data_IF_177181371004
#
_entry.id   IF_177181371004
#
_cell.length_a   1.000
_cell.length_b   1.000
_cell.length_c   1.000
_cell.angle_alpha   90.00
_cell.angle_beta   90.00
_cell.angle_gamma   90.00
#
_symmetry.space_group_name_H-M   'P 1'
#
loop_
_entity.id
_entity.type
_entity.pdbx_description
1 polymer ?
#
# COMPACT_ATOMS: atom_id res chain seq x y z
N UNK A 1 -19.31 -30.51 1.15
CA UNK A 1 -17.85 -31.14 1.72
C UNK A 1 -16.47 -30.51 0.76
N UNK A 2 -16.09 -29.44 1.06
CA UNK A 2 -15.12 -29.08 -0.01
C UNK A 2 -13.48 -29.41 0.85
N UNK A 3 -13.02 -30.14 -0.05
CA UNK A 3 -11.61 -30.65 -0.18
C UNK A 3 -10.46 -29.37 1.07
N UNK A 4 -10.27 -29.61 1.99
CA UNK A 4 -8.83 -28.99 2.79
C UNK A 4 -7.92 -28.53 1.34
N UNK A 5 -6.99 -27.69 1.48
CA UNK A 5 -5.69 -28.21 0.45
C UNK A 5 -4.99 -27.66 1.42
N UNK A 6 -4.09 -28.04 1.72
CA UNK A 6 -2.81 -27.86 2.68
C UNK A 6 -1.86 -26.58 2.48
N UNK A 7 -1.15 -26.16 2.98
CA UNK A 7 0.33 -25.84 3.70
C UNK A 7 0.44 -24.21 2.34
N UNK A 8 0.41 -23.26 3.21
CA UNK A 8 1.26 -21.91 3.03
C UNK A 8 1.85 -21.81 2.00
N UNK A 9 2.23 -20.64 1.89
CA UNK A 9 3.81 -19.51 1.24
C UNK A 9 4.00 -20.11 0.41
N UNK A 10 3.75 -18.93 -1.09
CA UNK A 10 5.07 -18.95 -2.21
C UNK A 10 5.26 -17.56 -2.42
N UNK A 11 4.72 -16.37 -1.38
CA UNK A 11 4.63 -15.50 -1.80
C UNK A 11 3.21 -14.83 -2.18
N UNK A 12 2.45 -13.34 -1.39
CA UNK A 12 1.29 -13.10 -2.08
C UNK A 12 0.84 -12.45 -3.08
N UNK A 13 0.80 -12.60 -4.59
CA UNK A 13 2.30 -13.50 -5.31
C UNK A 13 2.27 -12.52 -5.88
N UNK A 14 4.04 -12.09 -6.07
CA UNK A 14 4.50 -11.26 -7.19
C UNK A 14 3.97 -9.79 -6.88
N UNK A 15 2.52 -9.21 -5.96
CA UNK A 15 2.70 -8.61 -5.24
C UNK A 15 1.13 -8.25 -4.97
N UNK A 16 0.08 -8.75 -6.14
CA UNK A 16 -0.44 -9.48 -5.83
C UNK A 16 -0.48 -10.63 -7.76
N UNK A 17 0.65 -10.35 -8.29
CA UNK A 17 1.30 -10.13 -9.30
C UNK A 17 1.54 -8.75 -10.61
N UNK A 18 1.75 -7.90 -9.52
CA UNK A 18 1.97 -6.50 -10.79
C UNK A 18 0.37 -6.17 -10.82
N UNK A 19 -0.74 -6.60 -9.97
CA UNK A 19 -2.20 -6.40 -9.87
C UNK A 19 -3.03 -7.28 -10.76
N UNK A 20 -2.69 -6.85 -12.16
CA UNK A 20 -3.45 -7.41 -13.32
C UNK A 20 -3.30 -6.66 -14.79
N UNK A 21 -2.00 -6.31 -14.89
CA UNK A 21 -1.19 -5.61 -16.06
C UNK A 21 0.22 -6.95 -16.33
N UNK A 22 -0.53 -8.02 -16.93
CA UNK A 22 -0.94 -8.60 -18.56
C UNK A 22 -1.55 -8.86 -19.10
N UNK A 23 -2.97 -7.95 -18.13
CA UNK A 23 -4.52 -8.97 -18.58
C UNK A 23 -5.17 -8.08 -19.47
N UNK A 24 -4.33 -7.28 -20.66
CA UNK A 24 -4.45 -7.11 -22.36
C UNK A 24 -3.69 -5.67 -22.84
N UNK A 25 -2.83 -5.43 -22.30
CA UNK A 25 -2.09 -4.88 -23.10
C UNK A 25 -0.80 -5.19 -24.12
N UNK A 26 -1.10 -6.29 -24.51
CA UNK A 26 0.21 -7.24 -24.60
C UNK A 26 -0.36 -7.81 -26.45
N UNK A 27 -1.73 -7.74 -26.83
CA UNK A 27 -2.39 -8.48 -27.35
C UNK A 27 -3.25 -7.91 -28.66
N UNK A 28 -2.77 -6.31 -28.98
CA UNK A 28 -3.30 -5.41 -29.87
C UNK A 28 -2.43 -4.46 -30.45
N UNK A 29 -0.87 -4.42 -29.79
CA UNK A 29 -0.10 -2.81 -30.13
C UNK A 29 1.17 -3.72 -30.42
N UNK A 30 1.75 -5.03 -31.23
CA UNK A 30 2.56 -5.62 -31.68
C UNK A 30 1.93 -5.90 -33.51
N UNK A 31 0.87 -4.70 -33.76
CA UNK A 31 0.87 -4.69 -35.32
C UNK A 31 1.09 -3.25 -36.04
N UNK A 32 1.50 -2.54 -35.32
CA UNK A 32 1.58 -1.18 -35.50
C UNK A 32 3.01 -0.48 -34.69
N UNK A 33 4.30 -0.69 -34.61
CA UNK A 33 4.64 -0.23 -36.16
C UNK A 33 6.13 0.30 -36.16
N UNK A 34 7.61 -0.27 -35.80
CA UNK A 34 8.40 -0.06 -36.47
C UNK A 34 8.42 1.46 -37.56
N UNK A 35 9.37 2.42 -36.69
CA UNK A 35 10.09 3.60 -36.90
C UNK A 35 10.76 3.72 -35.80
N UNK A 36 12.22 3.79 -36.12
CA UNK A 36 13.09 4.09 -36.25
C UNK A 36 13.46 5.29 -35.48
N UNK A 37 14.39 5.74 -35.18
CA UNK A 37 16.43 5.65 -35.38
C UNK A 37 16.52 6.31 -34.16
N UNK A 38 17.71 5.68 -33.19
CA UNK A 38 19.23 6.68 -33.31
C UNK A 38 19.17 7.74 -32.39
N UNK A 39 20.38 8.16 -31.97
CA UNK A 39 21.48 8.78 -31.46
C UNK A 39 21.33 10.31 -30.57
N UNK A 40 22.07 10.81 -29.58
CA UNK A 40 23.53 10.97 -29.26
C UNK A 40 23.93 11.07 -28.01
N UNK A 41 24.84 10.73 -27.43
CA UNK A 41 25.35 11.09 -26.01
C UNK A 41 26.34 12.65 -25.98
N UNK A 42 26.32 13.30 -25.10
CA UNK A 42 27.50 14.16 -24.37
C UNK A 42 27.35 13.81 -23.21
N UNK A 43 28.69 13.61 -22.93
CA UNK A 43 28.84 13.79 -21.45
C UNK A 43 29.90 15.29 -21.47
N UNK A 44 29.48 16.05 -20.32
CA UNK A 44 30.18 16.84 -19.64
C UNK A 44 30.76 17.27 -18.38
N UNK A 45 31.92 16.65 -17.60
CA UNK A 45 31.93 16.40 -16.15
C UNK A 45 32.16 18.31 -16.01
N UNK A 46 31.83 18.51 -14.66
CA UNK A 46 33.02 20.03 -14.16
C UNK A 46 32.38 19.49 -12.32
N UNK A 47 33.29 19.33 -11.49
CA UNK A 47 33.10 19.67 -10.45
C UNK A 47 33.53 20.75 -9.90
N UNK A 48 32.58 21.03 -9.03
CA UNK A 48 33.32 22.21 -8.05
C UNK A 48 33.07 21.62 -6.81
N UNK A 49 33.79 21.41 -5.74
CA UNK A 49 33.92 21.35 -4.55
C UNK A 49 33.55 21.89 -3.17
N UNK A 50 32.37 22.08 -2.65
CA UNK A 50 31.91 23.17 -1.60
C UNK A 50 31.91 22.49 -0.41
N UNK A 51 33.00 22.35 0.48
CA UNK A 51 32.35 21.87 1.79
C UNK A 51 31.56 22.87 2.52
N UNK A 52 30.86 22.04 2.92
CA UNK A 52 29.28 22.85 3.95
C UNK A 52 29.35 22.35 4.84
N UNK A 53 29.23 22.43 5.83
CA UNK A 53 29.33 21.67 7.70
C UNK A 53 27.67 21.02 7.03
N UNK A 54 27.63 19.81 7.29
CA UNK A 54 26.51 18.94 7.60
C UNK A 54 25.95 19.61 9.19
N UNK A 55 25.48 20.22 8.80
CA UNK A 55 24.60 19.99 9.87
C UNK A 55 23.57 19.26 9.42
N UNK A 56 22.93 18.55 10.47
CA UNK A 56 22.29 17.17 9.66
C UNK A 56 20.80 17.76 9.89
N UNK A 57 19.88 18.54 9.27
CA UNK A 57 19.12 18.78 9.21
C UNK A 57 18.04 17.56 9.24
N UNK A 58 17.63 16.59 9.73
CA UNK A 58 16.58 15.69 9.68
C UNK A 58 15.61 16.53 8.93
N UNK A 59 15.53 16.33 7.46
CA UNK A 59 14.79 16.75 6.47
C UNK A 59 13.28 16.27 7.11
N UNK A 60 12.12 16.71 7.54
CA UNK A 60 11.22 16.55 8.64
C UNK A 60 10.32 16.38 6.88
N UNK A 61 10.14 15.01 6.38
CA UNK A 61 9.47 14.67 5.17
C UNK A 61 7.77 15.08 5.64
N UNK A 62 7.65 15.88 4.08
CA UNK A 62 6.12 16.60 4.70
C UNK A 62 5.07 15.27 3.96
N UNK A 63 4.26 15.48 5.32
CA UNK A 63 3.52 14.19 4.92
C UNK A 63 2.61 14.60 3.75
N UNK A 64 2.08 14.38 2.88
CA UNK A 64 1.81 14.64 1.45
C UNK A 64 0.56 13.74 1.65
N UNK A 65 -0.92 14.74 1.47
CA UNK A 65 -2.21 14.25 1.55
C UNK A 65 -2.67 13.61 0.06
N UNK A 66 -3.53 12.94 0.16
CA UNK A 66 -3.93 12.93 -1.43
C UNK A 66 -2.82 12.66 -2.60
N UNK A 67 -1.74 11.93 -1.82
CA UNK A 67 -0.40 12.20 -3.30
C UNK A 67 -0.83 10.33 -4.02
N UNK A 68 -1.25 10.73 -5.11
CA UNK A 68 -1.52 9.73 -6.14
C UNK A 68 -0.35 8.73 -6.41
N UNK A 69 0.86 9.83 -6.89
CA UNK A 69 1.97 9.11 -7.19
C UNK A 69 2.79 8.64 -5.70
N UNK A 70 2.31 8.32 -4.73
CA UNK A 70 2.84 7.73 -3.42
C UNK A 70 2.10 6.38 -3.55
N UNK A 71 0.59 5.84 -3.80
CA UNK A 71 0.26 5.13 -3.84
C UNK A 71 0.50 4.07 -4.86
N UNK A 72 0.92 4.94 -6.51
CA UNK A 72 1.37 4.09 -7.76
C UNK A 72 2.96 3.60 -7.77
N UNK A 73 3.63 4.75 -6.70
CA UNK A 73 4.89 3.88 -6.52
C UNK A 73 4.89 2.95 -5.57
N UNK A 74 4.19 2.59 -4.37
CA UNK A 74 3.75 1.41 -3.80
C UNK A 74 3.40 0.48 -4.09
N UNK A 75 2.49 0.69 -5.28
CA UNK A 75 1.95 -0.33 -6.12
C UNK A 75 2.80 -0.99 -6.83
N UNK A 76 4.03 -0.52 -7.24
CA UNK A 76 5.00 -0.55 -8.53
C UNK A 76 5.84 -1.29 -7.58
N UNK A 77 6.29 -0.66 -6.76
CA UNK A 77 8.04 -1.32 -5.86
C UNK A 77 7.29 -1.89 -4.94
N UNK A 78 6.22 -2.88 -5.08
CA UNK A 78 5.94 -3.68 -3.35
C UNK A 78 6.96 -4.92 -2.93
N UNK A 79 8.03 -5.12 -3.11
CA UNK A 79 9.24 -6.25 -2.84
C UNK A 79 10.24 -5.24 -2.11
N UNK A 80 10.26 -3.60 -2.25
CA UNK A 80 11.23 -2.68 -2.13
C UNK A 80 10.47 -1.66 -1.51
N UNK A 81 9.91 -1.50 -0.74
CA UNK A 81 9.80 0.12 -0.21
C UNK A 81 10.45 0.52 0.98
N UNK A 82 10.80 1.33 0.90
CA UNK A 82 11.63 2.08 2.40
C UNK A 82 10.63 2.56 3.38
N UNK A 83 10.74 2.88 4.36
CA UNK A 83 10.40 3.32 5.81
C UNK A 83 9.99 4.49 5.43
N UNK A 84 10.96 5.50 4.90
CA UNK A 84 9.95 6.73 4.41
C UNK A 84 9.26 6.57 2.98
N UNK A 85 9.32 6.16 1.68
CA UNK A 85 8.23 5.42 1.07
C UNK A 85 6.74 4.90 1.86
N UNK A 86 7.33 4.11 2.17
CA UNK A 86 5.07 3.57 3.44
C UNK A 86 4.96 5.20 4.29
N UNK A 87 5.61 5.42 4.61
CA UNK A 87 5.57 6.64 5.26
C UNK A 87 4.75 7.69 4.58
N UNK A 88 4.98 8.40 3.21
CA UNK A 88 4.64 8.54 2.25
C UNK A 88 2.97 7.92 1.72
N UNK A 89 3.09 6.80 1.63
CA UNK A 89 2.10 6.18 1.13
C UNK A 89 1.27 6.07 1.92
N UNK A 90 1.56 6.03 3.78
CA UNK A 90 0.70 6.02 4.75
C UNK A 90 -0.47 7.47 4.44
N UNK A 91 0.65 8.29 3.96
CA UNK A 91 0.47 9.94 4.28
C UNK A 91 -0.32 10.06 3.07
N UNK A 92 -1.09 9.41 2.09
CA UNK A 92 -1.66 9.38 1.38
C UNK A 92 -3.62 9.57 1.34
N UNK A 93 -3.49 8.61 2.31
CA UNK A 93 -4.48 8.15 3.15
C UNK A 93 -5.57 9.60 3.85
N UNK A 94 -6.39 9.73 3.34
CA UNK A 94 -6.34 11.25 3.82
C UNK A 94 -8.11 11.52 4.00
N UNK A 95 -9.30 12.17 5.01
CA UNK A 95 -10.34 11.52 4.65
C UNK A 95 -10.50 13.17 3.96
N UNK A 96 -9.93 14.21 3.40
CA UNK A 96 -10.03 14.82 2.24
C UNK A 96 -10.46 14.35 0.56
N UNK A 97 -9.41 13.43 1.05
CA UNK A 97 -9.40 12.77 -0.89
C UNK A 97 -10.79 11.77 -1.02
N UNK A 98 -10.68 11.84 -2.02
CA UNK A 98 -12.16 11.13 -2.84
C UNK A 98 -12.10 9.58 -2.52
N UNK A 99 -11.25 8.88 -1.70
CA UNK A 99 -11.13 7.50 -1.70
C UNK A 99 -12.03 6.73 -1.19
N UNK A 100 -13.24 7.36 -1.76
CA UNK A 100 -14.88 7.00 -1.28
C UNK A 100 -15.25 5.53 -1.13
N UNK A 101 -15.75 4.75 -1.28
CA UNK A 101 -16.34 3.38 -1.08
C UNK A 101 -17.37 3.16 -2.55
N UNK A 102 -18.17 4.21 -2.26
CA UNK A 102 -18.95 4.59 -3.68
C UNK A 102 -18.21 3.89 -4.98
N UNK A 103 -17.16 4.87 -5.15
CA UNK A 103 -15.90 5.02 -6.21
C UNK A 103 -14.98 3.23 -5.96
N UNK A 104 -15.08 3.04 -4.97
CA UNK A 104 -14.14 0.81 -4.91
C UNK A 104 -15.63 0.19 -5.67
N UNK A 105 -16.82 0.08 -5.59
CA UNK A 105 -17.69 -0.77 -6.34
C UNK A 105 -18.19 -0.57 -7.82
N UNK A 106 -17.93 0.65 -8.34
CA UNK A 106 -17.82 1.61 -9.71
C UNK A 106 -15.98 0.86 -10.47
N UNK A 107 -16.40 0.23 -10.84
CA UNK A 107 -15.32 -0.82 -11.97
C UNK A 107 -14.55 0.14 -12.66
N UNK A 108 -14.72 1.48 -12.98
CA UNK A 108 -14.78 2.39 -13.92
C UNK A 108 -13.85 3.20 -13.93
N UNK A 109 -13.63 3.28 -12.32
CA UNK A 109 -11.99 3.69 -11.82
C UNK A 109 -11.34 2.91 -10.99
N UNK A 110 -10.45 2.08 -11.72
CA UNK A 110 -9.67 1.38 -11.77
C UNK A 110 -8.20 1.95 -10.79
N UNK A 111 -8.26 3.03 -10.41
CA UNK A 111 -7.10 3.75 -9.56
C UNK A 111 -7.20 3.31 -8.33
N UNK A 112 -8.98 3.25 -7.85
CA UNK A 112 -9.00 3.63 -6.35
C UNK A 112 -9.07 2.04 -5.54
N UNK A 113 -9.25 1.26 -6.30
CA UNK A 113 -9.20 -0.56 -6.08
C UNK A 113 -7.73 -0.78 -5.57
N UNK A 114 -6.85 -0.11 -6.51
CA UNK A 114 -5.47 -0.59 -6.18
C UNK A 114 -5.26 0.10 -5.02
N UNK A 115 -5.88 1.49 -4.69
CA UNK A 115 -5.52 2.25 -3.13
C UNK A 115 -5.46 1.15 -2.23
N UNK A 116 -6.62 1.03 -1.84
CA UNK A 116 -7.56 -0.20 -0.74
C UNK A 116 -6.56 -1.30 -0.75
N UNK A 117 -6.54 -2.30 -1.89
CA UNK A 117 -5.61 -3.22 -2.05
C UNK A 117 -4.34 -3.33 -1.55
N UNK A 118 -3.80 -2.18 -2.11
CA UNK A 118 -2.35 -2.07 -1.83
C UNK A 118 -1.99 -1.67 -0.01
N UNK A 119 -3.03 -0.74 0.51
CA UNK A 119 -3.07 -0.64 1.93
C UNK A 119 -3.03 -2.21 3.07
N UNK A 120 -4.03 -3.10 2.37
CA UNK A 120 -3.92 -4.32 3.14
C UNK A 120 -2.77 -5.08 2.79
N UNK A 121 -2.13 -5.11 1.94
CA UNK A 121 -1.25 -5.81 1.44
C UNK A 121 -0.01 -5.41 1.78
N UNK A 122 0.15 -4.20 1.69
CA UNK A 122 1.57 -3.58 2.54
C UNK A 122 1.56 -3.89 4.24
N UNK A 123 0.62 -3.12 4.48
CA UNK A 123 0.27 -3.66 5.81
C UNK A 123 0.73 -4.97 6.35
N UNK A 124 -0.05 -5.83 5.75
CA UNK A 124 0.91 -7.50 6.14
C UNK A 124 1.84 -7.33 6.24
N UNK A 125 2.45 -7.36 5.03
CA UNK A 125 4.41 -7.50 4.59
C UNK A 125 5.09 -6.70 5.26
N UNK A 126 4.60 -5.16 5.65
CA UNK A 126 5.46 -4.21 6.49
C UNK A 126 4.66 -3.79 7.29
N UNK A 127 4.45 -4.81 8.05
CA UNK A 127 3.49 -4.80 9.27
C UNK A 127 3.92 -4.23 10.70
N UNK A 128 5.75 -4.65 11.32
CA UNK A 128 6.28 -3.87 12.07
C UNK A 128 6.50 -2.45 11.31
N UNK A 129 7.02 -2.06 10.53
CA UNK A 129 7.19 -0.14 10.16
C UNK A 129 5.66 0.27 10.06
N UNK A 130 4.84 -0.57 9.66
CA UNK A 130 3.77 -0.32 9.67
C UNK A 130 2.92 0.28 11.44
N UNK A 131 3.25 -0.31 11.88
CA UNK A 131 3.35 -0.19 13.49
C UNK A 131 4.09 1.04 14.06
N UNK A 132 5.11 0.81 13.51
CA UNK A 132 6.06 1.90 14.30
C UNK A 132 5.88 3.69 13.52
N UNK A 133 5.36 3.58 12.09
CA UNK A 133 4.79 4.59 11.41
C UNK A 133 3.81 5.27 12.02
N UNK A 134 2.82 4.18 12.04
CA UNK A 134 1.52 4.55 12.51
C UNK A 134 1.71 4.94 14.35
N UNK A 135 2.88 4.92 14.72
CA UNK A 135 2.60 5.28 16.54
C UNK A 135 3.64 6.45 16.62
N UNK A 136 4.81 6.96 15.70
CA UNK A 136 5.86 8.24 15.56
C UNK A 136 4.99 9.02 15.01
N UNK A 137 4.87 9.21 13.99
CA UNK A 137 4.14 10.04 13.27
C UNK A 137 2.24 10.75 13.11
N UNK A 138 2.17 11.53 13.79
CA UNK A 138 0.99 12.12 14.24
C UNK A 138 0.18 12.64 12.85
N UNK A 139 0.95 12.63 11.74
CA UNK A 139 0.25 13.74 10.58
C UNK A 139 -0.32 13.06 9.77
N UNK A 140 -0.73 11.98 10.06
CA UNK A 140 -1.25 10.46 9.22
C UNK A 140 -2.42 10.36 10.05
N UNK A 141 -3.37 10.60 9.16
CA UNK A 141 -4.59 10.33 9.65
C UNK A 141 -4.98 9.00 10.10
N UNK A 142 -4.87 8.55 11.36
CA UNK A 142 -5.31 7.43 12.27
C UNK A 142 -6.70 7.24 11.85
N UNK A 143 -7.16 7.73 12.31
CA UNK A 143 -9.17 7.78 12.40
C UNK A 143 -9.24 7.42 11.29
N UNK A 144 -8.75 7.88 10.09
CA UNK A 144 -9.11 7.56 8.83
C UNK A 144 -9.01 6.25 8.52
N UNK A 145 -7.57 5.73 8.43
CA UNK A 145 -7.13 4.37 8.41
C UNK A 145 -7.67 3.12 8.91
N UNK A 146 -8.25 3.62 10.29
CA UNK A 146 -9.48 2.81 11.36
C UNK A 146 -10.49 2.53 10.60
N UNK A 147 -11.03 3.81 10.22
CA UNK A 147 -12.28 3.16 9.45
C UNK A 147 -11.64 2.76 7.93
N UNK A 148 -11.25 2.74 6.88
CA UNK A 148 -10.68 1.64 6.18
C UNK A 148 -10.63 0.32 6.80
N UNK A 149 -9.76 0.45 7.66
CA UNK A 149 -9.61 -1.10 8.43
C UNK A 149 -11.04 -1.93 8.64
N UNK A 150 -11.81 -1.01 9.07
CA UNK A 150 -13.07 -1.46 9.74
C UNK A 150 -14.27 -2.25 8.68
N UNK A 151 -13.45 -1.95 7.39
CA UNK A 151 -14.62 -2.52 6.41
C UNK A 151 -14.80 -3.93 6.25
N UNK A 152 -16.08 -4.53 5.77
CA UNK A 152 -16.41 -5.85 5.87
C UNK A 152 -14.94 -6.09 4.90
N UNK A 153 -14.68 -7.67 5.54
CA UNK A 153 -13.79 -8.60 4.61
C UNK A 153 -14.17 -9.50 3.71
N UNK A 154 -14.97 -8.84 2.76
CA UNK A 154 -15.64 -9.59 1.71
C UNK A 154 -14.66 -9.96 0.50
N UNK A 155 -13.83 -9.27 0.62
CA UNK A 155 -12.55 -9.57 -0.39
C UNK A 155 -11.51 -10.27 0.06
N UNK A 156 -10.88 -10.98 -0.73
CA UNK A 156 -9.40 -12.21 -0.19
C UNK A 156 -8.35 -11.36 -0.12
N UNK A 157 -8.13 -10.05 0.79
CA UNK A 157 -7.48 -9.96 1.44
C UNK A 157 -6.72 -10.12 2.62
N UNK A 158 -5.34 -9.24 3.04
CA UNK A 158 -4.67 -10.15 4.34
C UNK A 158 -5.42 -10.00 5.96
N UNK A 159 -6.71 -9.55 5.80
CA UNK A 159 -7.74 -9.27 7.46
C UNK A 159 -7.19 -10.06 7.97
N UNK A 160 -7.29 -11.42 8.01
CA UNK A 160 -6.98 -12.75 8.97
C UNK A 160 -5.74 -12.66 9.57
N UNK A 161 -4.53 -12.43 8.44
CA UNK A 161 -3.22 -12.41 8.75
C UNK A 161 -2.53 -11.27 9.94
N UNK A 162 -3.21 -10.32 9.07
CA UNK A 162 -2.97 -9.04 9.91
C UNK A 162 -3.55 -8.98 11.48
N UNK A 163 -4.57 -9.18 11.43
CA UNK A 163 -5.61 -9.73 12.86
C UNK A 163 -4.91 -10.65 13.90
N UNK A 164 -4.05 -11.83 13.29
CA UNK A 164 -3.21 -12.29 14.10
C UNK A 164 -1.97 -12.00 14.39
N UNK A 165 -1.10 -10.75 13.75
CA UNK A 165 -0.24 -10.46 14.03
C UNK A 165 -0.40 -9.23 15.01
N UNK A 166 -1.50 -8.88 14.77
CA UNK A 166 -2.07 -7.78 16.11
C UNK A 166 -2.22 -8.04 17.32
N UNK A 167 -2.50 -9.48 17.46
CA UNK A 167 -2.89 -10.24 18.68
C UNK A 167 -1.54 -10.76 19.14
N UNK A 168 -0.80 -10.96 18.61
CA UNK A 168 0.37 -11.57 19.00
C UNK A 168 0.91 -9.95 19.76
N UNK A 169 1.12 -9.21 19.51
CA UNK A 169 1.51 -7.64 20.93
C UNK A 169 0.92 -7.97 21.89
N UNK A 170 2.07 -8.21 22.86
CA UNK A 170 2.03 -7.92 24.63
C UNK A 170 1.24 -6.77 25.16
N UNK A 171 1.45 -5.90 24.74
CA UNK A 171 1.63 -4.67 25.45
C UNK A 171 0.99 -3.46 23.90
N UNK A 172 -0.25 -3.96 23.86
CA UNK A 172 -0.63 -2.55 23.12
C UNK A 172 -1.22 -1.45 23.31
N UNK A 173 -0.88 -0.73 22.62
CA UNK A 173 -1.06 1.27 23.03
C UNK A 173 -2.45 1.04 22.72
N UNK A 174 -3.07 2.12 23.42
CA UNK A 174 -4.67 2.71 22.92
C UNK A 174 -4.68 2.47 20.88
N UNK A 175 -4.20 3.10 20.51
CA UNK A 175 -3.90 3.18 18.52
C UNK A 175 -4.11 1.21 17.89
N UNK A 176 -3.19 0.79 18.56
CA UNK A 176 -3.17 -0.78 18.73
C UNK A 176 -4.71 -1.49 18.92
N UNK A 177 -4.89 -1.42 19.94
CA UNK A 177 -6.37 -1.87 20.66
C UNK A 177 -7.10 -1.51 19.27
N UNK A 178 -7.30 -0.35 19.43
CA UNK A 178 -7.95 0.45 18.43
C UNK A 178 -8.46 -0.09 16.77
N UNK A 179 -7.38 -0.60 16.86
CA UNK A 179 -6.60 -1.19 15.28
C UNK A 179 -6.78 -2.46 15.26
N UNK A 180 -6.84 -3.28 16.21
CA UNK A 180 -7.22 -4.92 16.57
C UNK A 180 -8.93 -4.68 16.15
N UNK A 181 -9.27 -4.03 17.22
CA UNK A 181 -10.64 -4.15 16.81
C UNK A 181 -11.48 -3.98 16.01
N UNK A 182 -10.81 -2.90 14.88
CA UNK A 182 -11.67 -2.79 13.46
C UNK A 182 -11.43 -3.69 12.54
N UNK A 183 -10.36 -4.47 12.79
CA UNK A 183 -9.86 -5.97 12.24
C UNK A 183 -10.78 -7.10 12.70
N UNK A 184 -10.61 -7.13 13.94
CA UNK A 184 -12.15 -8.18 14.10
C UNK A 184 -13.17 -8.05 13.85
N UNK A 185 -14.08 -6.81 13.74
CA UNK A 185 -15.07 -5.96 13.44
C UNK A 185 -14.82 -6.73 11.99
N UNK A 186 -14.20 -6.15 11.06
CA UNK A 186 -14.34 -6.47 9.42
C UNK A 186 -13.91 -7.92 9.25
N UNK A 187 -13.40 -8.83 9.83
CA UNK A 187 -13.73 -10.18 9.67
C UNK A 187 -14.83 -11.04 10.49
N UNK A 188 -16.05 -10.48 11.55
CA UNK A 188 -16.62 -10.63 11.73
C UNK A 188 -17.69 -10.52 10.99
N UNK A 189 -17.75 -9.36 10.19
CA UNK A 189 -18.77 -8.87 8.98
C UNK A 189 -18.64 -9.56 8.22
N UNK A 190 -17.31 -9.63 7.62
CA UNK A 190 -17.22 -10.58 6.19
C UNK A 190 -18.07 -11.99 6.47
N UNK A 191 -17.50 -12.47 7.76
CA UNK A 191 -18.03 -14.07 7.45
C UNK A 191 -19.55 -13.82 7.97
N UNK A 192 -20.18 -12.99 8.52
CA UNK A 192 -22.28 -12.88 7.95
C UNK A 192 -22.34 -12.91 6.27
N UNK A 193 -21.87 -12.27 5.56
CA UNK A 193 -21.96 -11.69 4.53
C UNK A 193 -21.23 -12.72 3.60
N UNK A 194 -20.97 -13.99 4.09
CA UNK A 194 -20.96 -15.25 2.80
C UNK A 194 -21.44 -15.93 3.74
N UNK A 195 -22.31 -16.00 4.68
CA UNK A 195 -23.45 -17.72 5.04
C UNK A 195 -24.53 -17.14 4.46
#
# INVERSE_FOLDING_TARGET
MYKARPSGYDSYTECYMQLRKMKKLLYLTIVLGLISCTSESNDKDNETKKTIEEVDVVETMTCEKCNFNAIMNASDNCDKLTKEELEQFLCSYDASCDWTFELMETRENQNFGVAWDMLFVHFDKYFDYYIEILEENKSISRDYLIQLFSMPAIYDLPHRQILSKLKEIEKKTEFQTRLENAFEQSVSEGDKLLE
#
